data_IF_373625182766
#
_entry.id   IF_373625182766
#
_cell.length_a   1.000
_cell.length_b   1.000
_cell.length_c   1.000
_cell.angle_alpha   90.00
_cell.angle_beta   90.00
_cell.angle_gamma   90.00
#
_symmetry.space_group_name_H-M   'P 1'
#
loop_
_entity.id
_entity.type
_entity.pdbx_description
1 polymer ?
#
# COMPACT_ATOMS: atom_id res chain seq x y z
N UNK A 1 -12.66 -13.84 -3.85
CA UNK A 1 -12.52 -13.06 -5.07
C UNK A 1 -14.10 -12.74 -5.49
N UNK A 2 -14.62 -13.93 -5.12
CA UNK A 2 -16.46 -13.72 -5.21
C UNK A 2 -16.75 -12.35 -4.76
N UNK A 3 -16.50 -11.63 -3.96
CA UNK A 3 -16.87 -10.04 -3.33
C UNK A 3 -16.78 -9.23 -4.57
N UNK A 4 -15.36 -9.08 -5.05
CA UNK A 4 -15.09 -7.82 -6.13
C UNK A 4 -15.23 -7.86 -7.49
N UNK A 5 -15.37 -9.28 -7.86
CA UNK A 5 -15.77 -9.97 -9.09
C UNK A 5 -17.43 -10.05 -8.64
N UNK A 6 -18.27 -10.16 -7.72
CA UNK A 6 -19.86 -9.84 -7.71
C UNK A 6 -19.92 -8.15 -7.74
N UNK A 7 -19.54 -7.81 -6.69
CA UNK A 7 -19.42 -6.45 -6.77
C UNK A 7 -19.50 -5.54 -8.21
N UNK A 8 -18.41 -6.18 -9.31
CA UNK A 8 -18.82 -5.31 -10.51
C UNK A 8 -19.33 -5.98 -11.48
N UNK A 9 -19.83 -7.32 -11.42
CA UNK A 9 -20.81 -7.86 -12.35
C UNK A 9 -22.30 -8.85 -11.92
N UNK A 10 -22.38 -7.96 -10.29
CA UNK A 10 -24.01 -8.44 -9.85
C UNK A 10 -25.05 -7.29 -10.28
N UNK A 11 -25.99 -8.01 -9.34
CA UNK A 11 -27.69 -7.16 -9.81
C UNK A 11 -27.34 -5.90 -9.17
N UNK A 12 -27.68 -4.74 -9.86
CA UNK A 12 -27.58 -3.39 -9.53
C UNK A 12 -27.39 -2.48 -10.54
N UNK A 13 -27.73 -1.06 -10.06
CA UNK A 13 -27.76 -0.06 -11.38
C UNK A 13 -26.10 0.04 -11.93
N UNK A 14 -25.44 0.49 -12.73
CA UNK A 14 -24.20 0.51 -13.05
C UNK A 14 -23.85 1.85 -12.53
N UNK A 15 -24.37 2.77 -12.38
CA UNK A 15 -24.10 3.90 -11.48
C UNK A 15 -24.16 3.79 -9.50
N UNK A 16 -24.57 2.88 -9.28
CA UNK A 16 -24.71 2.41 -7.75
C UNK A 16 -23.47 1.50 -7.59
N UNK A 17 -22.97 -0.09 -8.59
CA UNK A 17 -21.78 -0.30 -8.72
C UNK A 17 -20.28 0.59 -8.60
N UNK A 18 -20.01 1.34 -9.50
CA UNK A 18 -19.28 2.63 -10.04
C UNK A 18 -18.75 2.97 -8.59
N UNK A 19 -19.66 3.60 -7.63
CA UNK A 19 -19.67 4.25 -6.56
C UNK A 19 -19.56 3.43 -5.74
N UNK A 20 -19.91 1.98 -5.29
CA UNK A 20 -19.24 0.90 -4.29
C UNK A 20 -18.12 0.68 -4.86
N UNK A 21 -17.48 0.84 -5.97
CA UNK A 21 -16.24 0.09 -6.14
C UNK A 21 -14.89 1.38 -6.10
N UNK A 22 -15.34 2.93 -6.81
CA UNK A 22 -14.73 3.91 -7.05
C UNK A 22 -14.27 4.83 -5.85
N UNK A 23 -15.68 5.36 -5.16
CA UNK A 23 -15.79 6.46 -4.62
C UNK A 23 -16.14 6.00 -3.03
N UNK A 24 -16.92 5.14 -2.52
CA UNK A 24 -16.62 4.13 -1.33
C UNK A 24 -17.82 5.21 -1.05
N UNK A 25 -18.66 5.78 -1.20
CA UNK A 25 -20.09 6.38 -0.96
C UNK A 25 -21.20 6.55 -2.24
N UNK A 26 -22.36 6.55 -1.30
CA UNK A 26 -23.71 6.76 -1.93
C UNK A 26 -23.75 8.36 -2.09
N UNK A 27 -23.27 8.96 -1.52
CA UNK A 27 -23.82 10.39 -2.10
C UNK A 27 -23.48 10.68 -3.09
N UNK A 28 -24.43 11.31 -3.93
CA UNK A 28 -24.27 12.18 -5.40
C UNK A 28 -23.38 13.66 -5.12
N UNK A 29 -23.18 14.25 -4.41
CA UNK A 29 -22.25 14.98 -4.25
C UNK A 29 -20.77 14.69 -3.84
N UNK A 30 -20.50 13.66 -2.72
CA UNK A 30 -19.18 12.94 -2.75
C UNK A 30 -18.93 12.14 -4.79
N UNK A 31 -19.84 12.01 -4.90
CA UNK A 31 -19.48 11.63 -6.35
C UNK A 31 -19.04 12.54 -7.67
N UNK A 32 -19.70 13.42 -7.60
CA UNK A 32 -19.52 14.77 -8.46
C UNK A 32 -18.37 15.32 -8.04
N UNK A 33 -17.84 15.12 -6.70
CA UNK A 33 -16.61 16.21 -6.30
C UNK A 33 -15.28 15.39 -6.79
N UNK A 34 -16.01 13.74 -6.81
CA UNK A 34 -14.67 12.71 -6.63
C UNK A 34 -14.56 12.99 -8.49
N UNK A 35 -15.62 12.74 -8.93
CA UNK A 35 -15.30 12.96 -10.95
C UNK A 35 -14.61 14.33 -11.15
N UNK A 36 -14.84 15.52 -10.55
CA UNK A 36 -13.96 16.62 -10.54
C UNK A 36 -12.80 16.22 -10.33
N UNK A 37 -12.07 15.78 -8.99
CA UNK A 37 -11.36 15.47 -9.18
C UNK A 37 -10.47 14.72 -10.03
N UNK A 38 -11.50 13.61 -10.34
CA UNK A 38 -10.12 12.77 -11.41
C UNK A 38 -10.29 13.44 -12.86
N UNK A 39 -11.13 14.71 -13.11
CA UNK A 39 -10.69 15.32 -14.51
C UNK A 39 -9.64 16.35 -14.64
N UNK A 40 -9.26 16.43 -13.53
CA UNK A 40 -8.15 17.22 -12.73
C UNK A 40 -6.70 16.21 -13.31
N UNK A 41 -6.90 15.28 -12.44
CA UNK A 41 -6.25 14.21 -12.31
C UNK A 41 -5.04 14.40 -13.59
N UNK A 42 -5.35 13.70 -14.76
CA UNK A 42 -4.35 14.01 -15.74
C UNK A 42 -3.60 15.05 -16.41
N UNK A 43 -3.97 16.26 -16.32
CA UNK A 43 -3.12 17.78 -16.08
C UNK A 43 -1.82 17.74 -15.82
N UNK A 44 -1.05 17.82 -16.89
CA UNK A 44 0.50 18.05 -16.59
C UNK A 44 1.28 19.08 -16.35
N UNK A 45 2.17 18.86 -15.85
CA UNK A 45 3.15 20.37 -15.51
C UNK A 45 2.40 20.65 -14.13
N UNK A 46 3.33 22.19 -14.02
CA UNK A 46 3.20 23.13 -13.05
C UNK A 46 1.40 23.30 -12.47
N UNK A 47 0.70 24.05 -13.48
CA UNK A 47 -0.83 24.37 -13.40
C UNK A 47 -1.88 22.80 -12.97
N UNK A 48 -1.60 21.59 -13.63
CA UNK A 48 -2.20 20.92 -12.89
C UNK A 48 -1.46 20.11 -11.64
N UNK A 49 -0.12 19.87 -11.40
CA UNK A 49 -0.05 19.76 -9.75
C UNK A 49 -1.03 21.03 -8.68
N UNK A 50 -0.73 22.02 -8.55
CA UNK A 50 -1.30 22.99 -8.11
C UNK A 50 -2.78 23.28 -7.75
N UNK A 51 -3.40 22.62 -9.40
CA UNK A 51 -4.90 22.47 -9.16
C UNK A 51 -5.41 20.79 -8.23
N UNK A 52 -4.35 20.01 -8.32
CA UNK A 52 -4.54 18.95 -7.17
C UNK A 52 -4.16 19.19 -6.12
N UNK A 53 -3.15 19.71 -5.64
CA UNK A 53 -3.06 20.18 -4.29
C UNK A 53 -4.23 21.25 -3.50
N UNK A 54 -5.05 21.93 -4.43
CA UNK A 54 -5.92 22.87 -4.14
C UNK A 54 -7.14 21.70 -3.98
N UNK A 55 -7.67 20.72 -4.87
CA UNK A 55 -8.67 20.32 -5.05
C UNK A 55 -8.62 19.03 -4.07
N UNK A 56 -7.36 17.73 -4.14
CA UNK A 56 -7.29 16.83 -3.44
C UNK A 56 -7.47 16.38 -2.26
N UNK A 57 -6.72 17.31 -1.43
CA UNK A 57 -6.65 17.21 -0.30
C UNK A 57 -8.13 16.82 0.25
N UNK A 58 -9.53 17.54 0.03
CA UNK A 58 -11.05 17.61 0.54
C UNK A 58 -11.39 16.04 0.13
N UNK A 59 -10.44 15.31 -0.84
CA UNK A 59 -11.08 13.48 -1.11
C UNK A 59 -10.77 12.98 -0.41
N UNK A 60 -9.72 13.19 0.61
CA UNK A 60 -9.31 12.22 1.19
C UNK A 60 -9.93 12.39 3.01
N UNK A 61 -9.92 11.29 3.60
CA UNK A 61 -10.29 11.65 5.08
C UNK A 61 -9.70 12.29 5.52
N UNK A 62 -8.32 12.50 5.53
CA UNK A 62 -7.43 13.52 6.08
C UNK A 62 -6.39 13.98 5.09
N UNK A 63 -5.82 14.93 5.25
CA UNK A 63 -4.91 15.26 4.39
C UNK A 63 -3.86 16.22 5.03
N UNK A 64 -2.69 16.03 5.31
CA UNK A 64 -1.75 16.80 6.14
C UNK A 64 -1.55 18.22 5.27
N UNK A 65 -0.51 19.15 5.52
CA UNK A 65 -0.50 20.39 4.84
C UNK A 65 0.69 20.03 3.91
N UNK A 66 1.20 20.58 2.70
CA UNK A 66 2.51 20.27 1.90
C UNK A 66 1.86 18.90 1.18
N UNK A 67 1.05 18.26 0.95
CA UNK A 67 0.99 17.54 0.09
C UNK A 67 1.34 17.60 -0.97
N UNK A 68 1.69 16.78 -2.27
CA UNK A 68 2.00 16.58 -3.50
C UNK A 68 1.40 15.93 -4.30
N UNK A 69 0.64 16.16 -5.34
CA UNK A 69 0.37 14.90 -6.30
C UNK A 69 0.51 15.04 -7.49
N UNK A 70 0.99 13.96 -8.10
CA UNK A 70 1.32 14.27 -9.46
C UNK A 70 0.52 13.78 -10.18
N UNK A 71 0.26 13.44 -12.04
CA UNK A 71 -0.63 13.23 -12.73
C UNK A 71 -0.81 11.85 -12.57
N UNK A 72 -2.12 11.69 -13.18
CA UNK A 72 -2.70 10.32 -13.21
C UNK A 72 -2.43 8.89 -12.05
N UNK A 73 -2.80 9.70 -10.83
CA UNK A 73 -2.96 8.61 -9.35
C UNK A 73 -4.39 8.15 -9.96
N UNK A 74 -4.59 6.72 -9.44
CA UNK A 74 -6.11 6.10 -9.20
C UNK A 74 -6.03 6.67 -8.03
N UNK A 75 -7.20 7.03 -7.55
CA UNK A 75 -7.63 6.68 -5.95
C UNK A 75 -9.23 6.03 -5.50
N UNK A 76 -9.05 4.85 -4.80
CA UNK A 76 -10.13 4.18 -4.37
C UNK A 76 -10.59 3.84 -3.18
N UNK A 77 -12.02 4.94 -2.89
CA UNK A 77 -12.15 5.09 -1.09
C UNK A 77 -11.54 5.85 -0.79
N UNK A 78 -11.12 7.02 -1.34
CA UNK A 78 -10.45 7.97 -0.63
C UNK A 78 -10.76 8.47 0.75
N UNK A 79 -11.92 8.65 1.07
CA UNK A 79 -12.62 8.54 2.20
C UNK A 79 -12.35 7.57 3.65
N UNK A 80 -11.66 6.91 3.29
CA UNK A 80 -10.73 5.60 4.16
C UNK A 80 -9.51 5.82 4.01
N UNK A 81 -8.57 6.62 3.43
CA UNK A 81 -7.21 7.02 3.52
C UNK A 81 -6.96 8.27 3.89
N UNK A 82 -6.04 8.53 4.54
CA UNK A 82 -5.32 9.46 5.57
C UNK A 82 -4.33 9.75 5.17
N UNK A 83 -3.90 10.54 4.77
CA UNK A 83 -2.60 11.20 4.36
C UNK A 83 -1.93 12.65 5.73
N UNK A 84 -0.78 11.93 6.49
CA UNK A 84 0.10 12.88 6.78
C UNK A 84 0.49 14.14 6.27
N UNK A 85 1.51 15.01 6.87
CA UNK A 85 2.08 16.44 6.34
C UNK A 85 3.15 15.92 5.44
N UNK A 86 3.13 16.77 4.67
CA UNK A 86 4.60 17.06 3.30
C UNK A 86 4.28 15.63 2.80
N UNK A 87 3.46 14.82 2.38
CA UNK A 87 3.70 13.37 1.45
C UNK A 87 3.44 13.52 0.31
N UNK A 88 4.47 13.12 -0.62
CA UNK A 88 4.59 13.42 -1.90
C UNK A 88 4.09 12.09 -2.97
N UNK A 89 3.37 12.23 -3.73
CA UNK A 89 2.60 10.87 -4.50
C UNK A 89 2.91 11.49 -5.95
N UNK A 90 3.79 9.88 -6.43
CA UNK A 90 4.47 10.20 -7.70
C UNK A 90 3.13 9.76 -8.87
N UNK A 91 3.96 9.64 -9.93
CA UNK A 91 2.93 9.58 -11.04
C UNK A 91 2.37 8.41 -11.25
N UNK A 92 1.30 7.93 -11.83
CA UNK A 92 0.47 6.54 -11.83
C UNK A 92 0.62 6.14 -10.50
N UNK A 93 0.65 6.16 -9.35
CA UNK A 93 0.28 5.54 -8.03
C UNK A 93 -0.85 5.04 -8.09
N UNK A 94 -1.49 3.96 -7.46
CA UNK A 94 -2.77 3.71 -6.95
C UNK A 94 -3.15 3.32 -5.57
N UNK A 95 -3.96 4.28 -5.15
CA UNK A 95 -3.97 4.20 -3.95
C UNK A 95 -5.70 3.34 -3.07
N UNK A 96 -5.68 2.50 -3.72
CA UNK A 96 -6.84 1.16 -3.00
C UNK A 96 -7.42 0.86 -2.09
N UNK A 97 -8.23 1.91 -1.50
CA UNK A 97 -8.50 2.06 0.18
C UNK A 97 -9.26 1.03 0.46
N UNK A 98 -10.38 0.13 -0.12
CA UNK A 98 -12.04 -0.42 -0.23
C UNK A 98 -11.02 -1.65 1.14
N UNK A 99 -12.22 -1.23 1.82
CA UNK A 99 -12.65 -2.27 3.40
C UNK A 99 -13.67 -2.17 3.23
N UNK A 100 -14.22 -3.54 3.99
CA UNK A 100 -15.56 -3.57 4.21
C UNK A 100 -16.32 -3.20 5.66
N UNK A 101 -15.10 -2.50 6.56
CA UNK A 101 -15.79 -2.61 7.75
C UNK A 101 -14.62 -1.24 8.64
N UNK A 102 -13.40 -1.21 8.30
CA UNK A 102 -12.50 -0.56 8.63
C UNK A 102 -12.70 0.94 8.25
N UNK A 103 -12.73 1.86 9.18
CA UNK A 103 -12.87 3.25 8.74
C UNK A 103 -11.36 4.07 8.19
N UNK A 104 -10.50 4.02 8.73
CA UNK A 104 -9.35 3.85 7.78
C UNK A 104 -8.69 2.88 7.07
N UNK A 105 -8.50 2.62 5.98
CA UNK A 105 -7.66 1.30 4.92
C UNK A 105 -6.50 1.75 5.43
N UNK A 106 -6.42 2.71 4.90
CA UNK A 106 -4.55 3.01 4.15
C UNK A 106 -4.24 4.69 5.03
N UNK A 107 -3.27 4.24 6.06
CA UNK A 107 -3.01 5.38 6.83
C UNK A 107 -1.24 5.59 6.69
N UNK A 108 -0.89 6.81 5.96
CA UNK A 108 0.30 7.76 5.33
C UNK A 108 1.19 8.52 6.68
N UNK A 109 1.66 8.39 6.86
CA UNK A 109 2.31 9.33 8.03
C UNK A 109 2.91 10.54 7.46
N UNK A 110 3.70 11.51 8.07
CA UNK A 110 4.37 12.69 7.64
C UNK A 110 6.09 12.38 7.03
N UNK A 111 6.14 13.42 5.75
CA UNK A 111 7.41 13.22 5.12
C UNK A 111 7.64 11.25 4.56
N UNK A 112 6.42 11.35 4.06
CA UNK A 112 6.44 10.07 3.31
C UNK A 112 6.47 10.56 1.47
N UNK A 113 7.40 10.06 0.74
CA UNK A 113 7.65 10.09 -0.42
C UNK A 113 7.29 8.40 -1.41
N UNK A 114 6.11 8.43 -2.43
CA UNK A 114 5.93 7.37 -3.40
C UNK A 114 6.45 7.87 -4.47
N UNK A 115 7.00 7.19 -4.76
CA UNK A 115 7.44 7.23 -5.85
C UNK A 115 6.70 6.69 -7.30
N UNK A 116 6.84 7.28 -8.64
CA UNK A 116 5.94 6.89 -9.75
C UNK A 116 5.69 5.50 -9.73
N UNK A 117 4.40 4.92 -10.35
CA UNK A 117 3.70 3.36 -10.30
C UNK A 117 3.55 2.77 -8.60
N UNK A 118 3.58 3.13 -8.04
CA UNK A 118 3.22 2.57 -6.56
C UNK A 118 2.50 2.26 -6.44
N UNK A 119 1.63 1.11 -6.07
CA UNK A 119 0.35 0.14 -5.61
C UNK A 119 0.06 0.15 -4.21
N UNK A 120 -1.08 0.72 -3.47
CA UNK A 120 -0.97 0.36 -2.34
C UNK A 120 -2.27 0.16 -2.55
N UNK A 121 -2.51 -1.83 -1.85
CA UNK A 121 -3.91 -2.12 -2.57
C UNK A 121 -4.66 -3.20 -1.32
N UNK A 122 -5.58 -2.58 -0.60
CA UNK A 122 -6.66 -2.62 0.17
C UNK A 122 -7.33 -3.75 -0.05
N UNK A 123 -7.69 -5.03 0.44
CA UNK A 123 -8.84 -6.07 -0.46
C UNK A 123 -8.99 -6.59 1.34
N UNK A 124 -9.82 -5.75 2.05
CA UNK A 124 -10.43 -5.98 3.26
C UNK A 124 -8.97 -6.09 4.18
N UNK A 125 -7.62 -5.61 3.87
CA UNK A 125 -6.81 -5.17 5.22
C UNK A 125 -6.53 -3.89 5.27
N UNK A 126 -5.51 -3.95 6.35
CA UNK A 126 -4.87 -1.94 6.22
C UNK A 126 -3.92 -1.92 5.98
N UNK A 127 -3.08 -0.93 5.28
CA UNK A 127 -1.99 -0.14 4.93
C UNK A 127 -1.82 0.48 6.05
N UNK A 128 -0.63 0.46 7.16
CA UNK A 128 -0.21 1.54 7.74
C UNK A 128 1.67 2.04 7.30
N UNK A 129 1.50 3.22 6.53
CA UNK A 129 3.43 3.43 6.59
C UNK A 129 3.68 4.93 7.68
N UNK A 130 4.52 4.53 8.41
CA UNK A 130 4.67 5.68 9.32
C UNK A 130 5.34 6.50 8.96
N UNK A 131 6.20 7.97 9.58
CA UNK A 131 6.88 8.84 9.07
C UNK A 131 8.06 8.65 8.56
N UNK A 132 8.69 9.89 7.52
CA UNK A 132 10.00 9.92 7.11
C UNK A 132 10.58 8.29 5.83
N UNK A 133 9.20 7.97 5.10
CA UNK A 133 9.69 6.80 4.39
C UNK A 133 9.98 7.18 3.37
N UNK A 134 10.33 6.23 2.33
CA UNK A 134 10.48 6.53 0.81
C UNK A 134 10.42 5.33 -0.16
N UNK A 135 9.37 5.21 -0.83
CA UNK A 135 9.02 3.93 -1.59
C UNK A 135 9.24 4.26 -2.78
N UNK A 136 10.78 3.50 -3.78
CA UNK A 136 10.81 3.22 -4.97
C UNK A 136 9.39 3.06 -6.09
N UNK A 137 10.12 3.36 -7.35
CA UNK A 137 9.35 2.87 -8.44
C UNK A 137 8.29 1.21 -8.25
N UNK A 138 7.63 1.46 -8.72
CA UNK A 138 6.93 0.09 -9.08
C UNK A 138 6.69 -0.80 -7.87
N UNK A 139 6.69 -0.12 -6.58
CA UNK A 139 7.04 -1.30 -5.63
C UNK A 139 4.95 -1.26 -5.11
N UNK A 140 4.72 -2.41 -4.88
CA UNK A 140 3.45 -3.25 -4.97
C UNK A 140 3.43 -3.53 -3.44
N UNK A 141 2.19 -2.84 -2.14
CA UNK A 141 1.90 -3.02 -1.00
C UNK A 141 0.39 -3.75 -1.07
N UNK A 142 0.30 -4.93 -0.77
CA UNK A 142 -0.89 -5.81 -1.08
C UNK A 142 -1.29 -6.19 0.32
N UNK A 143 -2.68 -5.70 1.14
CA UNK A 143 -3.28 -6.34 2.28
C UNK A 143 -4.68 -6.86 2.43
N UNK A 144 -4.50 -8.27 1.85
CA UNK A 144 -5.62 -8.99 2.16
C UNK A 144 -6.13 -9.60 3.49
N UNK A 145 -7.51 -9.77 3.36
CA UNK A 145 -8.12 -10.68 4.33
C UNK A 145 -8.14 -11.25 5.64
N UNK A 146 -8.20 -8.97 6.49
CA UNK A 146 -7.34 -9.34 7.88
C UNK A 146 -6.18 -9.18 8.08
N UNK A 147 -5.61 -9.47 7.17
CA UNK A 147 -3.68 -9.02 7.03
C UNK A 147 -3.43 -7.85 7.24
N UNK A 148 -2.61 -7.22 8.29
CA UNK A 148 -2.26 -6.00 7.81
C UNK A 148 -0.38 -5.62 7.02
N UNK A 149 -0.36 -4.92 6.70
CA UNK A 149 1.34 -3.94 6.38
C UNK A 149 1.40 -3.15 7.28
N UNK A 150 2.22 -2.96 8.33
CA UNK A 150 3.16 -1.80 8.57
C UNK A 150 4.35 -1.83 8.74
N UNK A 151 4.53 -0.59 8.42
CA UNK A 151 5.89 0.04 7.95
C UNK A 151 6.34 1.48 8.60
N UNK A 152 7.21 0.90 9.42
CA UNK A 152 7.70 1.58 10.87
C UNK A 152 8.50 3.06 10.14
N UNK A 153 8.99 3.96 10.83
CA UNK A 153 9.44 5.34 10.71
C UNK A 153 10.89 5.29 10.18
N UNK A 154 11.32 5.86 9.08
CA UNK A 154 12.98 5.72 8.88
C UNK A 154 12.91 4.66 8.00
N UNK A 155 12.06 4.12 6.89
CA UNK A 155 12.43 2.80 5.84
C UNK A 155 12.61 3.83 4.53
N UNK A 156 13.36 2.91 4.16
CA UNK A 156 13.68 2.96 2.60
C UNK A 156 13.25 1.46 1.61
N UNK A 157 12.52 2.16 0.96
CA UNK A 157 11.95 0.91 0.09
C UNK A 157 12.45 1.14 -1.25
N UNK A 158 13.26 0.12 -1.69
CA UNK A 158 13.60 -0.25 -3.00
C UNK A 158 12.48 -0.56 -4.28
N UNK A 159 12.94 -0.04 -5.41
CA UNK A 159 11.93 -0.15 -6.72
C UNK A 159 12.03 -1.50 -6.75
N UNK A 160 10.42 -1.87 -7.13
CA UNK A 160 10.18 -3.19 -7.41
C UNK A 160 9.88 -4.03 -6.36
N UNK A 161 9.84 -3.65 -4.95
CA UNK A 161 9.50 -4.60 -4.15
C UNK A 161 8.18 -5.12 -4.38
N UNK A 162 7.71 -6.03 -3.75
CA UNK A 162 6.59 -6.84 -2.97
C UNK A 162 6.55 -6.76 -1.99
N UNK A 163 5.41 -6.17 -1.51
CA UNK A 163 5.26 -6.43 0.55
C UNK A 163 3.60 -6.96 0.23
N UNK A 164 3.45 -8.12 0.75
CA UNK A 164 2.01 -9.13 0.37
C UNK A 164 2.01 -9.42 2.18
N UNK A 165 0.60 -8.55 2.61
CA UNK A 165 0.27 -8.93 3.73
C UNK A 165 -0.71 -10.33 4.29
N UNK A 166 -0.88 -11.21 2.97
CA UNK A 166 -2.06 -12.01 3.08
C UNK A 166 -2.23 -12.38 1.79
N UNK A 167 -3.62 -13.51 1.23
CA UNK A 167 -3.81 -13.67 0.46
C UNK A 167 -3.54 -15.24 0.00
N UNK A 168 -2.72 -15.68 0.85
CA UNK A 168 -2.65 -17.24 0.63
C UNK A 168 -3.76 -18.09 0.62
N UNK A 169 -4.17 -18.86 -0.25
CA UNK A 169 -4.92 -19.85 -0.12
C UNK A 169 -4.73 -21.09 0.78
N UNK A 170 -5.99 -21.69 1.69
CA UNK A 170 -5.66 -23.47 1.87
C UNK A 170 -5.24 -24.32 0.96
N UNK A 171 -4.54 -25.00 1.18
CA UNK A 171 -3.84 -26.18 0.26
C UNK A 171 -3.96 -27.31 0.67
N UNK A 172 -5.27 -27.16 1.69
CA UNK A 172 -5.32 -29.39 2.64
C UNK A 172 -6.13 -29.84 2.00
N UNK A 173 -7.44 -28.87 0.92
CA UNK A 173 -8.17 -30.13 0.03
C UNK A 173 -7.63 -30.46 -1.83
N UNK A 174 -7.81 -31.22 -1.98
CA UNK A 174 -7.18 -31.65 -3.24
C UNK A 174 -8.33 -32.13 -4.01
N UNK A 175 -9.52 -32.28 -3.46
CA UNK A 175 -10.86 -32.57 -4.47
C UNK A 175 -11.34 -31.39 -4.99
N UNK A 176 -11.23 -30.16 -4.41
CA UNK A 176 -11.65 -29.25 -4.77
C UNK A 176 -10.78 -27.42 -5.63
N UNK A 177 -10.83 -27.02 -6.80
CA UNK A 177 -9.77 -26.38 -7.19
C UNK A 177 -9.55 -25.02 -6.18
N UNK A 178 -8.18 -24.45 -6.37
CA UNK A 178 -7.56 -23.52 -5.28
C UNK A 178 -8.36 -22.46 -4.88
N UNK A 179 -9.14 -21.70 -6.07
CA UNK A 179 -10.11 -20.56 -5.76
C UNK A 179 -11.19 -20.81 -4.71
N UNK A 180 -11.76 -22.16 -4.74
CA UNK A 180 -12.48 -22.32 -3.83
C UNK A 180 -12.01 -23.09 -2.42
N UNK A 181 -11.00 -23.08 -2.32
CA UNK A 181 -10.15 -23.61 -0.71
C UNK A 181 -10.21 -22.37 0.21
N UNK A 182 -10.43 -21.49 -0.49
CA UNK A 182 -10.70 -19.99 0.81
C UNK A 182 -9.32 -19.62 1.05
N UNK A 183 -9.17 -18.66 1.65
CA UNK A 183 -8.03 -17.67 2.14
C UNK A 183 -7.36 -17.94 3.86
N UNK A 184 -6.24 -18.42 3.63
CA UNK A 184 -5.85 -18.11 5.34
C UNK A 184 -5.38 -17.01 5.78
N UNK A 185 -5.49 -16.98 7.38
CA UNK A 185 -4.58 -15.50 7.46
C UNK A 185 -3.20 -16.04 8.04
N UNK A 186 -1.86 -15.09 7.43
CA UNK A 186 -0.59 -15.05 7.48
C UNK A 186 0.09 -14.50 8.57
N UNK A 187 -0.75 -13.41 9.26
CA UNK A 187 -0.49 -12.00 10.18
C UNK A 187 0.03 -11.13 9.52
N UNK A 188 0.33 -10.64 8.18
CA UNK A 188 0.48 -9.29 8.17
C UNK A 188 2.02 -9.58 7.65
N UNK A 189 1.80 -8.02 7.77
CA UNK A 189 3.90 -8.19 7.74
C UNK A 189 4.01 -6.59 8.25
N UNK A 190 5.27 -6.98 9.23
CA UNK A 190 5.77 -5.85 10.24
C UNK A 190 6.73 -6.00 9.59
N UNK A 191 7.22 -4.35 9.20
CA UNK A 191 8.62 -3.98 8.42
C UNK A 191 8.71 -2.86 10.02
N UNK A 192 9.44 -2.92 11.05
CA UNK A 192 9.85 -1.97 11.76
C UNK A 192 10.57 -0.68 11.72
N UNK A 193 10.94 0.22 12.66
CA UNK A 193 11.95 1.27 12.18
C UNK A 193 13.45 1.13 11.28
N UNK A 194 13.63 1.79 10.43
CA UNK A 194 15.01 1.88 9.84
C UNK A 194 15.14 0.84 9.08
N UNK A 195 14.32 -0.20 8.43
CA UNK A 195 14.44 -1.02 7.31
C UNK A 195 14.83 -0.29 6.18
N UNK A 196 15.69 -1.16 5.62
CA UNK A 196 16.09 -1.18 4.11
C UNK A 196 15.73 -2.50 3.53
N UNK A 197 15.30 -2.33 2.19
CA UNK A 197 14.85 -3.14 1.27
C UNK A 197 15.58 -3.09 0.16
N UNK A 198 16.22 -4.03 -0.45
CA UNK A 198 17.23 -3.58 -1.52
C UNK A 198 16.14 -3.72 -2.77
N UNK A 199 16.77 -3.28 -4.19
CA UNK A 199 15.39 -3.48 -5.18
C UNK A 199 14.89 -5.12 -5.39
N UNK A 200 13.79 -5.02 -5.87
CA UNK A 200 13.31 -6.39 -5.83
C UNK A 200 13.23 -7.52 -4.79
N UNK A 201 12.91 -6.70 -3.92
CA UNK A 201 12.78 -7.70 -2.67
C UNK A 201 11.17 -8.35 -2.60
N UNK A 202 10.93 -9.17 -1.77
CA UNK A 202 9.58 -10.02 -2.06
C UNK A 202 9.67 -10.01 -0.24
N UNK A 203 8.58 -9.90 0.39
CA UNK A 203 8.31 -10.03 1.60
C UNK A 203 6.85 -10.84 1.39
N UNK A 204 7.06 -11.96 2.27
CA UNK A 204 5.43 -12.96 2.63
C UNK A 204 4.87 -12.73 3.49
N UNK A 205 3.62 -12.92 3.80
CA UNK A 205 2.82 -12.81 4.84
C UNK A 205 3.51 -13.43 5.92
N UNK A 206 3.19 -12.73 7.36
CA UNK A 206 4.16 -13.65 8.50
C UNK A 206 5.28 -12.96 8.63
N UNK A 207 5.86 -12.65 7.91
CA UNK A 207 7.22 -11.85 8.48
C UNK A 207 7.12 -10.20 8.77
N UNK A 208 7.83 -10.39 9.65
CA UNK A 208 7.98 -9.39 11.10
C UNK A 208 10.29 -9.24 10.65
N UNK A 209 10.15 -8.06 10.21
CA UNK A 209 11.82 -7.54 10.10
C UNK A 209 11.74 -6.20 11.12
N UNK A 210 13.18 -7.06 12.29
CA UNK A 210 13.10 -6.12 13.44
C UNK A 210 14.16 -4.83 12.96
N UNK A 211 13.87 -3.94 13.53
CA UNK A 211 14.36 -2.60 13.75
C UNK A 211 15.87 -2.56 12.69
N UNK A 212 16.00 -1.87 12.12
CA UNK A 212 17.81 -1.39 11.40
C UNK A 212 18.03 -2.80 10.73
N UNK A 213 16.94 -3.89 9.94
CA UNK A 213 17.23 -4.81 8.80
C UNK A 213 17.63 -4.26 7.59
N UNK A 214 17.81 -5.10 7.34
CA UNK A 214 18.42 -5.00 5.80
C UNK A 214 18.45 -6.26 4.82
N UNK A 215 17.17 -6.10 3.72
CA UNK A 215 17.34 -7.39 2.98
C UNK A 215 18.31 -6.89 1.42
N UNK A 216 18.83 -7.48 1.21
CA UNK A 216 19.84 -7.40 -0.23
C UNK A 216 18.57 -7.80 -1.62
N UNK A 217 19.25 -6.69 -2.64
CA UNK A 217 18.69 -7.11 -3.61
C UNK A 217 17.85 -7.80 -4.42
N UNK A 218 16.89 -8.29 -4.69
CA UNK A 218 16.06 -9.55 -5.47
C UNK A 218 15.56 -10.85 -4.08
N UNK A 219 16.01 -10.29 -2.83
CA UNK A 219 15.53 -11.80 -1.85
C UNK A 219 14.01 -11.87 -1.37
N UNK A 220 14.06 -13.31 -1.25
CA UNK A 220 12.36 -13.18 -0.81
C UNK A 220 12.30 -13.90 0.31
N UNK A 221 11.61 -13.02 1.63
CA UNK A 221 12.02 -12.99 3.01
C UNK A 221 10.49 -14.11 3.35
N UNK A 222 10.87 -15.42 4.03
CA UNK A 222 9.92 -16.07 4.30
C UNK A 222 9.67 -16.62 5.34
N UNK A 223 10.89 -16.10 6.66
CA UNK A 223 10.90 -16.01 7.59
C UNK A 223 10.99 -14.24 8.33
N UNK A 224 10.69 -13.95 9.48
CA UNK A 224 11.42 -12.98 10.46
C UNK A 224 12.61 -13.15 10.31
N UNK A 225 12.96 -11.58 10.75
CA UNK A 225 14.29 -11.66 10.80
C UNK A 225 14.45 -10.36 12.41
N UNK A 226 15.69 -11.18 12.88
CA UNK A 226 15.73 -10.52 14.44
C UNK A 226 15.94 -8.40 13.85
N UNK A 227 16.44 -7.80 14.93
CA UNK A 227 17.10 -6.50 14.48
C UNK A 227 18.17 -6.54 14.12
N UNK A 228 18.53 -4.97 12.89
CA UNK A 228 20.12 -5.20 12.85
C UNK A 228 20.16 -5.84 11.64
N UNK A 229 19.66 -6.89 11.36
CA UNK A 229 19.84 -8.27 10.83
C UNK A 229 20.11 -7.89 8.85
N UNK A 230 21.07 -8.26 8.43
CA UNK A 230 21.20 -8.25 7.01
C UNK A 230 21.11 -9.64 6.68
N UNK A 231 20.19 -9.56 5.61
CA UNK A 231 19.45 -10.93 4.83
C UNK A 231 19.67 -10.64 3.09
N UNK A 232 20.22 -11.87 2.42
CA UNK A 232 19.75 -12.11 1.62
C UNK A 232 19.55 -13.43 0.65
N UNK A 233 19.19 -13.80 -0.62
CA UNK A 233 18.57 -14.63 -1.48
C UNK A 233 17.37 -14.77 -1.37
N UNK A 234 17.26 -16.38 -2.06
CA UNK A 234 15.43 -17.03 -1.97
C UNK A 234 15.92 -18.60 -1.57
N UNK A 235 14.97 -18.88 -0.60
CA UNK A 235 14.52 -18.03 0.46
C UNK A 235 15.54 -17.11 0.82
N UNK A 236 15.04 -16.20 1.87
CA UNK A 236 16.31 -15.37 2.22
C UNK A 236 16.96 -16.12 3.37
N UNK A 237 18.11 -15.93 3.66
CA UNK A 237 19.12 -16.39 4.66
C UNK A 237 19.80 -15.32 5.80
N UNK A 238 19.93 -15.59 7.02
CA UNK A 238 20.31 -14.07 7.19
C UNK A 238 21.74 -14.48 7.06
N UNK A 239 23.18 -13.25 7.04
CA UNK A 239 24.09 -13.21 6.07
C UNK A 239 25.30 -12.75 7.21
N UNK A 240 24.66 -11.82 8.34
CA UNK A 240 25.33 -10.69 8.97
C UNK A 240 24.55 -10.34 10.06
N UNK A 241 24.71 -9.37 11.23
CA UNK A 241 24.16 -9.24 11.90
C UNK A 241 25.17 -7.07 11.62
N UNK A 242 24.44 -5.79 11.43
CA UNK A 242 25.23 -4.78 11.13
C UNK A 242 26.13 -4.28 12.91
N UNK A 243 27.02 -4.41 12.37
CA UNK A 243 28.12 -3.34 13.48
C UNK A 243 28.34 -2.13 13.04
N UNK A 244 28.24 -1.14 14.75
CA UNK A 244 28.48 -0.15 14.66
C UNK A 244 30.36 0.13 14.31
N UNK A 245 30.58 0.79 13.44
CA UNK A 245 31.70 1.20 13.56
C UNK A 245 32.48 2.53 14.68
N UNK A 246 33.32 2.23 15.10
CA UNK A 246 33.91 3.15 15.80
C UNK A 246 33.75 4.63 15.11
N UNK A 247 32.82 5.46 15.20
CA UNK A 247 33.14 7.02 14.72
C UNK A 247 34.43 7.37 14.52
N UNK A 248 35.19 7.44 13.85
CA UNK A 248 36.66 8.16 13.44
C UNK A 248 36.99 9.68 13.53
#
# INVERSE_FOLDING_TARGET
>A
MQKTHQAVTGKGSPLAKYQDVMVGSRSLAALLYYEWCMMLGPLPGAAGMLLRQIFWPRLFAECGKGCMFAAGITVRHPNRIRLGKSVVIGESCILDGRHGSAVISINIGDNVMLSNNVMLSCKNGTIGISDNCGLNSQTIIQSCNGCPVEIGSDCVIGQQCFIIGGGSYNTNRLDIPMREQGLRTDGGVRLEADIWLGGNVTVLGGVTMGRGSIAGAGSVLTKSVGIYTVSAGVPAKVIKTRQAEPQA
#
